data_IF_443571679466
#
_entry.id   IF_443571679466
#
_cell.length_a   1.000
_cell.length_b   1.000
_cell.length_c   1.000
_cell.angle_alpha   90.00
_cell.angle_beta   90.00
_cell.angle_gamma   90.00
#
_symmetry.space_group_name_H-M   'P 1'
#
loop_
_entity.id
_entity.type
_entity.pdbx_description
1 polymer ?
#
# COMPACT_ATOMS: atom_id res chain seq x y z
N UNK A 1 6.61 8.91 -1.24
CA UNK A 1 6.85 9.89 -2.34
C UNK A 1 7.76 9.47 -2.44
N UNK A 2 8.83 8.41 -2.49
CA UNK A 2 10.36 8.18 -1.79
C UNK A 2 10.68 7.18 -3.57
N UNK A 3 9.62 6.65 -3.92
CA UNK A 3 9.62 5.69 -5.37
C UNK A 3 9.78 6.74 -7.11
N UNK A 4 8.81 7.24 -6.36
CA UNK A 4 8.15 8.68 -7.80
C UNK A 4 9.44 9.44 -7.61
N UNK A 5 10.14 9.73 -6.60
CA UNK A 5 11.11 10.82 -6.91
C UNK A 5 12.54 10.34 -7.74
N UNK A 6 12.78 9.04 -6.91
CA UNK A 6 14.00 8.05 -7.54
C UNK A 6 13.57 7.30 -9.03
N UNK A 7 12.27 6.71 -9.56
CA UNK A 7 12.43 6.23 -10.48
C UNK A 7 11.45 7.08 -11.37
N UNK A 8 10.88 8.15 -11.26
CA UNK A 8 9.80 8.76 -12.30
C UNK A 8 8.69 8.12 -12.51
N UNK A 9 8.61 7.21 -11.59
CA UNK A 9 7.20 6.44 -11.83
C UNK A 9 6.10 7.19 -10.43
N UNK A 10 4.88 7.86 -10.69
CA UNK A 10 3.70 7.52 -9.87
C UNK A 10 2.59 6.43 -10.09
N UNK A 11 2.90 5.71 -8.67
CA UNK A 11 2.43 4.37 -8.40
C UNK A 11 0.86 4.91 -8.07
N UNK A 12 0.10 3.54 -8.01
CA UNK A 12 -1.19 3.62 -7.59
C UNK A 12 -1.07 3.62 -5.71
N UNK A 13 -1.99 3.87 -5.02
CA UNK A 13 -1.63 3.94 -3.29
C UNK A 13 -1.43 2.53 -3.47
N UNK A 14 -2.43 1.21 -3.68
CA UNK A 14 -2.31 -0.61 -3.72
C UNK A 14 -1.08 -1.29 -3.91
N UNK A 15 -0.12 -0.34 -4.70
CA UNK A 15 1.60 -0.91 -5.62
C UNK A 15 2.38 -0.38 -4.34
N UNK A 16 1.83 0.75 -3.65
CA UNK A 16 2.94 1.23 -2.48
C UNK A 16 3.53 0.53 -1.40
N UNK A 17 2.78 -0.45 -1.13
CA UNK A 17 2.56 -1.72 -0.29
C UNK A 17 4.21 -2.54 -0.77
N UNK A 18 3.80 -2.65 -1.64
CA UNK A 18 4.77 -3.90 -2.11
C UNK A 18 6.17 -3.07 -2.94
N UNK A 19 6.13 -1.71 -2.99
CA UNK A 19 6.93 -0.90 -3.05
C UNK A 19 7.84 -1.00 -2.06
N UNK A 20 7.30 -0.79 -1.17
CA UNK A 20 7.66 -0.31 0.32
C UNK A 20 8.22 -1.81 1.00
N UNK A 21 8.29 -2.86 0.81
CA UNK A 21 8.78 -4.53 1.09
C UNK A 21 10.30 -4.41 -0.16
N UNK A 22 9.70 -4.08 -1.18
CA UNK A 22 11.02 -4.04 -2.12
C UNK A 22 11.91 -2.95 -1.95
N UNK A 23 12.04 -1.87 -1.26
CA UNK A 23 12.99 -0.76 -1.07
C UNK A 23 13.72 -1.58 0.58
N UNK A 24 12.91 -1.86 1.42
CA UNK A 24 13.79 -3.24 2.59
C UNK A 24 14.07 -4.16 2.53
N UNK A 25 13.83 -4.69 1.64
CA UNK A 25 14.22 -5.99 0.86
C UNK A 25 15.83 -6.12 0.24
N UNK A 26 15.82 -4.98 -0.95
CA UNK A 26 17.14 -3.91 -1.09
C UNK A 26 17.80 -3.87 -0.53
N UNK A 27 17.53 -3.12 0.83
CA UNK A 27 18.14 -2.40 1.92
C UNK A 27 18.55 -3.50 2.67
N UNK A 28 18.23 -4.46 2.78
CA UNK A 28 18.85 -6.03 3.44
C UNK A 28 19.99 -6.21 2.34
N UNK A 29 19.84 -6.27 1.33
CA UNK A 29 20.91 -6.71 0.42
C UNK A 29 22.26 -6.05 0.46
N UNK A 30 21.77 -4.78 0.38
CA UNK A 30 23.20 -3.98 0.89
C UNK A 30 23.50 -4.16 1.87
N UNK A 31 22.95 -4.01 3.00
CA UNK A 31 23.63 -4.26 4.30
C UNK A 31 24.33 -5.79 4.60
N UNK A 32 23.97 -6.86 3.71
CA UNK A 32 24.51 -8.14 3.92
C UNK A 32 25.32 -8.40 3.07
N UNK A 33 25.25 -7.53 2.03
CA UNK A 33 26.52 -7.62 0.70
C UNK A 33 25.74 -8.37 0.12
N UNK A 34 24.79 -8.97 -0.20
CA UNK A 34 24.24 -10.03 -0.98
C UNK A 34 23.79 -9.59 -2.34
N UNK A 35 23.76 -9.62 -3.18
CA UNK A 35 23.36 -9.07 -4.76
C UNK A 35 22.02 -10.21 -5.20
N UNK A 36 21.10 -9.43 -5.08
CA UNK A 36 19.79 -10.54 -5.16
C UNK A 36 19.01 -9.73 -6.70
N UNK A 37 18.19 -10.36 -7.63
CA UNK A 37 17.48 -9.81 -8.19
C UNK A 37 15.97 -9.93 -7.38
N UNK A 38 15.83 -8.70 -7.42
CA UNK A 38 13.96 -8.46 -6.77
C UNK A 38 13.24 -7.81 -7.58
N UNK A 39 12.03 -8.34 -7.96
CA UNK A 39 10.68 -8.77 -8.99
C UNK A 39 9.18 -8.11 -8.46
N UNK A 40 9.08 -6.92 -8.67
CA UNK A 40 8.48 -6.01 -8.04
C UNK A 40 6.93 -6.04 -8.89
N UNK A 41 5.67 -6.88 -8.50
CA UNK A 41 4.24 -6.87 -9.48
C UNK A 41 3.81 -5.17 -9.12
N UNK A 42 4.12 -4.67 -10.05
CA UNK A 42 3.43 -2.53 -9.59
C UNK A 42 2.32 -3.42 -10.53
N UNK A 43 1.23 -3.00 -9.69
CA UNK A 43 -0.09 -3.51 -10.41
C UNK A 43 -1.11 -1.98 -10.85
N UNK A 44 -0.23 -0.97 -10.61
CA UNK A 44 -1.25 -0.03 -11.40
C UNK A 44 -0.70 1.38 -11.19
N UNK A 45 -0.47 2.21 -12.36
CA UNK A 45 -0.28 3.74 -11.98
C UNK A 45 -0.89 4.54 -11.04
N UNK A 46 -0.33 5.88 -10.41
CA UNK A 46 -1.08 7.13 -9.52
C UNK A 46 -1.79 8.07 -10.36
N UNK A 47 -1.48 7.78 -11.51
CA UNK A 47 -2.44 9.06 -12.11
C UNK A 47 -3.62 9.80 -11.85
N UNK A 48 -4.66 8.83 -11.55
CA UNK A 48 -6.17 9.02 -11.39
C UNK A 48 -6.17 8.85 -10.09
N UNK A 49 -5.43 8.68 -9.15
CA UNK A 49 -5.25 8.77 -7.33
C UNK A 49 -5.20 10.01 -6.90
N UNK A 50 -5.03 10.85 -7.66
CA UNK A 50 -4.33 11.96 -7.56
C UNK A 50 -5.09 12.55 -6.41
N UNK A 51 -5.85 12.46 -6.11
CA UNK A 51 -7.01 12.62 -4.87
C UNK A 51 -6.44 12.45 -3.28
N UNK A 52 -6.18 11.04 -3.50
CA UNK A 52 -6.14 10.39 -2.20
C UNK A 52 -4.53 10.59 -2.08
N UNK A 53 -3.64 10.94 -2.87
CA UNK A 53 -2.21 11.40 -2.72
C UNK A 53 -2.53 12.66 -2.02
N UNK A 54 -3.43 13.77 -2.07
CA UNK A 54 -3.28 15.27 -1.52
C UNK A 54 -4.48 15.32 -0.74
N UNK A 55 -4.94 14.21 0.06
CA UNK A 55 -5.92 13.84 1.21
C UNK A 55 -4.70 13.46 1.87
N UNK A 56 -3.41 12.34 1.72
CA UNK A 56 -2.78 11.83 2.58
C UNK A 56 -1.82 13.26 3.08
N UNK A 57 -0.91 14.09 2.00
CA UNK A 57 -0.23 14.85 2.25
C UNK A 57 -0.55 16.00 2.76
N UNK A 58 -1.96 16.20 2.39
CA UNK A 58 -2.31 17.40 3.63
C UNK A 58 -3.01 17.10 4.89
N UNK A 59 -2.81 15.89 5.15
CA UNK A 59 -3.23 15.70 6.78
C UNK A 59 -4.40 15.20 6.74
N UNK A 60 -5.49 15.49 5.54
CA UNK A 60 -6.58 15.38 5.60
C UNK A 60 -7.17 13.79 5.73
N UNK A 61 -6.61 12.91 4.93
CA UNK A 61 -6.78 11.33 5.32
C UNK A 61 -7.18 11.17 6.77
N UNK A 62 -8.01 10.51 7.30
CA UNK A 62 -8.55 10.23 8.57
C UNK A 62 -8.20 8.26 8.44
N UNK A 63 -7.32 7.84 9.56
CA UNK A 63 -7.51 6.50 9.65
C UNK A 63 -9.07 6.33 10.43
N UNK A 64 -9.56 5.56 9.81
CA UNK A 64 -11.64 5.32 10.22
C UNK A 64 -11.23 3.87 10.83
N UNK A 65 -10.90 3.43 11.65
CA UNK A 65 -11.49 2.39 12.77
C UNK A 65 -13.14 1.68 12.61
N UNK A 66 -13.01 0.97 11.63
CA UNK A 66 -14.49 0.79 11.26
C UNK A 66 -15.28 0.30 12.77
N UNK A 67 -16.23 0.42 13.38
CA UNK A 67 -16.84 0.40 14.85
C UNK A 67 -17.43 -1.39 14.43
N UNK A 68 -16.80 -1.91 15.70
CA UNK A 68 -17.05 -3.05 15.91
C UNK A 68 -18.08 -3.56 15.78
N UNK A 69 -19.38 -2.88 16.70
CA UNK A 69 -20.69 -3.08 16.15
C UNK A 69 -21.63 -3.53 14.84
N UNK A 70 -20.95 -2.49 14.31
CA UNK A 70 -21.28 -2.64 12.64
C UNK A 70 -20.71 -3.76 11.65
N UNK A 71 -19.51 -4.25 12.50
CA UNK A 71 -18.71 -5.78 12.29
C UNK A 71 -19.61 -7.03 12.78
N UNK A 72 -19.88 -6.23 13.73
CA UNK A 72 -20.83 -7.97 14.38
C UNK A 72 -22.06 -7.67 13.55
N UNK A 73 -23.05 -7.06 13.60
CA UNK A 73 -24.24 -6.88 12.48
C UNK A 73 -23.93 -7.33 11.28
N UNK A 74 -22.97 -7.52 10.73
CA UNK A 74 -22.85 -7.90 8.97
C UNK A 74 -22.68 -9.12 9.08
N UNK A 75 -21.64 -9.50 10.32
CA UNK A 75 -21.26 -11.03 10.18
C UNK A 75 -22.74 -11.63 10.70
N UNK A 76 -23.21 -10.89 11.89
CA UNK A 76 -24.46 -11.48 11.99
C UNK A 76 -26.05 -12.13 10.59
N UNK A 77 -25.35 -11.35 9.37
CA UNK A 77 -26.16 -11.63 8.52
C UNK A 77 -25.60 -12.49 7.68
N UNK A 78 -24.39 -13.14 8.00
CA UNK A 78 -24.14 -14.59 6.95
C UNK A 78 -24.85 -15.58 7.03
N UNK A 79 -24.83 -16.44 5.42
CA UNK A 79 -25.60 -17.55 5.58
C UNK A 79 -24.73 -18.32 6.42
N UNK A 80 -25.85 -19.29 7.24
CA UNK A 80 -24.69 -20.52 7.92
C UNK A 80 -24.76 -21.28 7.35
N UNK A 81 -23.64 -21.79 6.81
CA UNK A 81 -22.89 -22.73 5.76
C UNK A 81 -22.76 -23.78 6.34
N UNK A 82 -23.19 -25.10 6.28
CA UNK A 82 -23.68 -26.71 6.75
C UNK A 82 -23.32 -27.59 6.01
#
# INVERSE_FOLDING_TARGET
VTFARTEGIISAPEPNHAIKVVIDEALKCKESGESKTILLAHSGHGHVDMAAYDAYLSGKLQDYEYPTEKIEEALAQLPKVG
#
